data_IF_336104391209
#
_entry.id   IF_336104391209
#
_cell.length_a   1.000
_cell.length_b   1.000
_cell.length_c   1.000
_cell.angle_alpha   90.00
_cell.angle_beta   90.00
_cell.angle_gamma   90.00
#
_symmetry.space_group_name_H-M   'P 1'
#
loop_
_entity.id
_entity.type
_entity.pdbx_description
1 polymer ?
#
# COMPACT_ATOMS: atom_id res chain seq x y z
N UNK A 1 -20.45 5.17 -0.30
CA UNK A 1 -19.25 4.26 -0.13
C UNK A 1 -19.07 3.75 -1.85
N UNK A 2 -18.13 4.08 -2.21
CA UNK A 2 -17.75 3.39 -3.86
C UNK A 2 -16.64 2.29 -3.71
N UNK A 3 -16.79 1.34 -4.43
CA UNK A 3 -16.17 0.13 -4.19
C UNK A 3 -15.71 -0.48 -5.87
N UNK A 4 -14.39 -1.28 -5.75
CA UNK A 4 -14.34 -1.83 -6.82
C UNK A 4 -14.19 -3.52 -6.65
N UNK A 5 -15.31 -3.90 -7.34
CA UNK A 5 -15.36 -5.59 -6.91
C UNK A 5 -14.85 -6.24 -8.23
N UNK A 6 -14.05 -7.58 -7.73
CA UNK A 6 -13.62 -8.03 -9.33
C UNK A 6 -13.84 -9.43 -9.05
N UNK A 7 -13.95 -10.06 -10.17
CA UNK A 7 -13.22 -12.01 -9.66
C UNK A 7 -12.63 -12.05 -10.12
N UNK A 8 -11.16 -11.30 -10.32
CA UNK A 8 -9.73 -11.59 -11.20
C UNK A 8 -8.98 -10.72 -9.13
N UNK A 9 -7.88 -12.05 -9.12
CA UNK A 9 -7.12 -11.02 -8.57
C UNK A 9 -6.27 -9.87 -9.06
N UNK A 10 -6.34 -9.72 -9.84
CA UNK A 10 -5.89 -8.23 -10.59
C UNK A 10 -6.90 -7.25 -11.05
N UNK A 11 -6.42 -6.73 -10.95
CA UNK A 11 -6.93 -5.25 -11.28
C UNK A 11 -5.77 -3.93 -12.36
N UNK A 12 -6.26 -3.53 -13.29
CA UNK A 12 -5.17 -2.93 -14.46
C UNK A 12 -5.42 -1.58 -14.15
N UNK A 13 -4.48 -0.56 -13.34
CA UNK A 13 -4.66 0.19 -12.73
C UNK A 13 -3.53 1.54 -13.60
N UNK A 14 -3.75 2.75 -13.32
CA UNK A 14 -2.80 3.83 -13.30
C UNK A 14 -2.14 4.69 -11.98
N UNK A 15 -1.04 4.12 -12.29
CA UNK A 15 -0.22 5.04 -11.04
C UNK A 15 0.39 6.58 -11.21
N UNK A 16 0.66 7.46 -10.37
CA UNK A 16 1.82 8.33 -10.58
C UNK A 16 1.78 8.63 -9.13
N UNK A 17 3.54 9.41 -9.19
CA UNK A 17 4.43 10.04 -8.03
C UNK A 17 3.54 10.31 -6.89
N UNK A 18 2.80 11.02 -7.13
CA UNK A 18 2.01 12.02 -6.35
C UNK A 18 1.16 11.03 -5.65
N UNK A 19 0.72 9.71 -6.23
CA UNK A 19 -0.41 9.31 -5.63
C UNK A 19 -0.11 8.53 -4.85
N UNK A 20 1.56 8.11 -4.48
CA UNK A 20 1.85 7.27 -3.55
C UNK A 20 2.20 8.17 -2.30
N UNK A 21 1.96 7.44 -1.05
CA UNK A 21 2.36 7.61 0.04
C UNK A 21 2.37 6.79 1.28
N UNK A 22 3.70 6.59 2.10
CA UNK A 22 3.92 5.98 3.36
C UNK A 22 3.85 6.89 4.59
N UNK A 23 3.90 6.27 5.74
CA UNK A 23 3.82 6.71 7.02
C UNK A 23 3.56 5.40 8.09
N UNK A 24 4.42 5.46 9.02
CA UNK A 24 3.97 4.92 10.17
C UNK A 24 3.51 5.15 10.78
N UNK A 25 2.26 4.06 11.48
CA UNK A 25 1.13 4.84 12.56
C UNK A 25 1.06 4.21 13.49
N UNK A 26 1.11 4.88 14.90
CA UNK A 26 0.65 3.94 15.91
C UNK A 26 -0.78 4.23 16.48
N UNK A 27 -1.86 3.60 16.42
CA UNK A 27 -3.07 4.05 16.98
C UNK A 27 -3.51 3.72 18.69
N UNK A 28 -3.71 4.42 19.61
CA UNK A 28 -4.05 3.89 21.08
C UNK A 28 -5.79 3.74 20.88
N UNK A 29 -6.55 4.25 21.73
CA UNK A 29 -7.68 3.65 21.80
C UNK A 29 -8.15 5.42 21.09
N UNK A 30 -8.06 6.44 21.43
CA UNK A 30 -8.82 7.38 21.07
C UNK A 30 -8.04 7.83 20.13
N UNK A 31 -6.84 8.19 19.60
CA UNK A 31 -6.53 9.33 19.02
C UNK A 31 -5.13 8.02 18.41
N UNK A 32 -4.54 8.85 16.97
CA UNK A 32 -3.10 8.69 16.36
C UNK A 32 -1.92 8.79 17.87
N UNK A 33 -1.30 7.98 18.39
CA UNK A 33 -0.18 8.07 19.47
C UNK A 33 0.91 8.31 18.83
N UNK A 34 0.82 7.91 17.80
CA UNK A 34 2.80 8.22 16.91
C UNK A 34 2.16 8.16 15.30
N UNK A 35 2.32 9.20 14.31
CA UNK A 35 2.52 9.04 12.84
C UNK A 35 3.72 9.91 12.62
N UNK A 36 4.69 9.44 11.71
CA UNK A 36 6.03 9.67 11.43
C UNK A 36 6.41 9.00 9.76
N UNK A 37 7.15 9.63 9.40
CA UNK A 37 7.33 9.37 7.94
C UNK A 37 8.51 8.26 7.84
N UNK A 38 8.99 8.19 9.11
CA UNK A 38 10.36 7.24 9.58
C UNK A 38 11.40 8.15 10.22
N UNK A 39 11.66 9.70 9.91
CA UNK A 39 12.36 10.44 10.37
C UNK A 39 11.61 11.54 11.78
N UNK A 40 10.76 12.03 11.21
CA UNK A 40 10.37 12.79 11.50
C UNK A 40 8.70 12.93 12.27
N UNK A 41 7.96 13.34 13.20
CA UNK A 41 6.65 13.21 13.39
C UNK A 41 5.50 13.77 12.69
N UNK A 42 4.78 13.27 12.10
CA UNK A 42 3.70 14.23 11.51
C UNK A 42 2.41 14.43 12.29
N UNK A 43 2.41 12.91 12.91
CA UNK A 43 1.88 13.61 14.02
C UNK A 43 1.90 13.25 15.51
N UNK A 44 1.35 13.86 16.46
CA UNK A 44 0.70 14.57 16.58
C UNK A 44 1.29 16.46 16.32
N UNK A 45 0.21 17.30 16.30
CA UNK A 45 0.49 18.41 15.60
C UNK A 45 1.81 18.96 16.63
N UNK A 46 1.51 19.06 17.77
CA UNK A 46 2.99 19.56 18.68
C UNK A 46 3.99 19.10 18.75
N UNK A 47 4.24 17.85 17.85
CA UNK A 47 5.63 17.28 17.75
C UNK A 47 5.73 17.50 16.19
N UNK A 48 4.76 17.70 15.33
CA UNK A 48 5.48 17.84 14.10
C UNK A 48 6.57 18.62 13.70
N UNK A 49 7.57 17.89 12.58
CA UNK A 49 8.61 17.77 12.34
C UNK A 49 9.72 17.07 13.49
N UNK A 50 9.50 17.53 14.66
CA UNK A 50 10.81 16.63 15.64
C UNK A 50 10.78 15.44 15.49
N UNK A 51 12.45 15.25 15.67
CA UNK A 51 12.71 13.37 15.37
C UNK A 51 11.52 12.75 15.83
N UNK A 52 10.98 11.46 15.12
CA UNK A 52 10.39 10.48 16.09
C UNK A 52 10.70 9.60 16.51
N UNK A 53 12.26 9.41 16.93
CA UNK A 53 12.83 8.10 17.47
C UNK A 53 12.43 6.79 17.00
N UNK A 54 12.14 6.26 15.70
CA UNK A 54 12.06 5.34 15.18
C UNK A 54 13.02 4.95 14.81
N UNK A 55 13.52 3.61 14.38
CA UNK A 55 15.05 2.69 14.10
C UNK A 55 15.06 3.65 12.19
N UNK A 56 16.03 3.50 11.83
CA UNK A 56 16.63 3.83 10.76
C UNK A 56 15.54 2.66 9.60
N UNK A 57 16.08 2.11 9.65
CA UNK A 57 15.91 0.70 8.74
C UNK A 57 14.32 -0.34 9.19
N UNK A 58 13.77 -0.20 8.09
CA UNK A 58 12.48 -0.70 7.82
C UNK A 58 12.48 -2.02 8.86
N UNK A 59 13.65 -3.31 8.79
CA UNK A 59 13.65 -4.36 9.13
C UNK A 59 13.39 -4.60 10.68
N UNK A 60 13.95 -3.33 11.39
CA UNK A 60 14.44 -2.77 12.94
C UNK A 60 13.00 -2.54 13.24
N UNK A 61 12.13 -1.13 12.58
CA UNK A 61 10.86 -1.04 12.30
C UNK A 61 9.70 -2.14 12.94
N UNK A 62 10.43 -3.39 11.81
CA UNK A 62 9.47 -4.18 11.72
C UNK A 62 9.29 -5.54 13.46
N UNK A 63 10.67 -5.10 13.49
CA UNK A 63 11.07 -5.89 14.59
C UNK A 63 10.13 -5.13 16.13
N UNK A 64 10.26 -4.07 15.80
CA UNK A 64 9.92 -3.13 17.21
C UNK A 64 8.31 -3.26 17.01
N UNK A 65 7.94 -3.39 16.13
CA UNK A 65 6.09 -2.95 15.97
C UNK A 65 5.55 -4.51 16.41
N UNK A 66 5.93 -5.52 16.11
CA UNK A 66 5.66 -6.88 16.06
C UNK A 66 6.22 -7.16 17.40
N UNK A 67 7.36 -6.49 18.47
CA UNK A 67 7.07 -6.67 19.73
C UNK A 67 6.27 -5.19 20.71
N UNK A 68 4.70 -5.15 19.89
CA UNK A 68 4.24 -4.05 20.26
C UNK A 68 5.27 -2.66 21.14
N UNK A 69 6.12 -1.61 20.30
CA UNK A 69 6.73 -1.23 20.78
C UNK A 69 7.24 -0.07 19.78
N UNK A 70 6.06 -0.02 18.73
CA UNK A 70 6.39 0.84 17.55
C UNK A 70 5.39 0.87 16.43
N UNK A 71 5.30 1.73 15.63
CA UNK A 71 4.29 1.75 14.91
C UNK A 71 4.49 0.94 13.34
N UNK A 72 3.17 0.47 13.16
CA UNK A 72 3.14 -0.32 11.65
C UNK A 72 2.96 0.44 10.42
N UNK A 73 3.45 0.48 9.20
CA UNK A 73 3.31 1.08 7.98
C UNK A 73 1.81 0.95 7.80
N UNK A 74 1.30 2.46 7.05
CA UNK A 74 0.40 2.82 5.88
C UNK A 74 0.96 3.29 4.93
N UNK A 75 0.71 2.40 4.13
CA UNK A 75 0.86 2.24 2.53
C UNK A 75 -0.60 3.08 2.07
N UNK A 76 -0.69 4.61 1.09
CA UNK A 76 -1.67 4.76 0.40
C UNK A 76 -1.63 4.83 -0.66
N UNK A 77 -2.24 3.68 -1.80
CA UNK A 77 -1.94 3.93 -2.92
C UNK A 77 -3.34 4.72 -3.67
N UNK A 78 -3.22 6.10 -4.59
CA UNK A 78 -4.42 6.20 -5.13
C UNK A 78 -3.98 6.16 -6.83
N UNK A 79 -4.77 5.72 -7.04
CA UNK A 79 -5.18 5.28 -8.71
C UNK A 79 -6.35 5.71 -9.29
N UNK A 80 -6.04 5.59 -10.97
CA UNK A 80 -6.94 5.29 -11.66
C UNK A 80 -7.56 3.98 -11.98
N UNK A 81 -8.53 3.38 -12.46
CA UNK A 81 -8.75 2.12 -13.40
C UNK A 81 -8.31 2.20 -14.62
N UNK A 82 -7.31 1.47 -15.15
CA UNK A 82 -6.90 1.79 -16.39
C UNK A 82 -7.91 1.89 -17.74
N UNK A 83 -9.01 0.37 -17.23
CA UNK A 83 -10.03 0.28 -18.32
C UNK A 83 -11.08 1.27 -18.11
N UNK A 84 -11.29 2.59 -17.20
CA UNK A 84 -12.23 3.69 -17.16
C UNK A 84 -11.75 4.46 -16.44
N UNK A 85 -10.74 5.34 -17.22
CA UNK A 85 -9.84 6.16 -16.00
C UNK A 85 -10.89 7.48 -15.72
N UNK A 86 -12.21 7.64 -16.11
CA UNK A 86 -12.97 8.59 -16.14
C UNK A 86 -13.89 8.92 -15.22
N UNK A 87 -14.24 7.66 -13.80
CA UNK A 87 -14.85 6.86 -12.58
C UNK A 87 -13.83 7.91 -11.69
N UNK A 88 -12.31 8.90 -12.15
CA UNK A 88 -12.08 8.88 -10.71
C UNK A 88 -10.70 8.45 -9.96
N UNK A 89 -10.42 8.93 -9.15
CA UNK A 89 -9.27 8.40 -8.40
C UNK A 89 -10.04 7.37 -6.80
N UNK A 90 -9.40 6.17 -6.83
CA UNK A 90 -9.45 5.75 -6.15
C UNK A 90 -8.54 5.57 -4.94
N UNK A 91 -8.26 4.31 -3.72
CA UNK A 91 -7.48 4.58 -3.05
C UNK A 91 -7.41 3.66 -2.33
N UNK A 92 -6.11 2.93 -2.46
CA UNK A 92 -5.72 1.81 -1.63
C UNK A 92 -5.14 2.18 -0.44
N UNK A 93 -5.44 1.66 0.95
CA UNK A 93 -4.80 1.89 2.31
C UNK A 93 -4.36 0.31 2.64
N UNK A 94 -3.19 0.35 3.06
CA UNK A 94 -2.45 -1.06 3.09
C UNK A 94 -1.73 -0.76 4.69
N UNK A 95 -1.67 -1.88 5.56
CA UNK A 95 -0.78 -1.98 6.61
C UNK A 95 0.64 -3.00 5.82
N UNK A 96 0.49 -3.56 4.93
CA UNK A 96 1.52 -4.87 4.44
C UNK A 96 3.03 -4.57 4.62
N UNK A 97 3.64 -5.00 5.46
CA UNK A 97 5.21 -4.85 5.30
C UNK A 97 6.13 -5.11 4.20
N UNK A 98 5.51 -6.23 3.83
CA UNK A 98 6.03 -6.36 2.10
C UNK A 98 5.92 -5.09 0.97
N UNK A 99 4.10 -4.78 0.99
CA UNK A 99 4.01 -3.70 0.40
C UNK A 99 4.50 -1.99 0.88
N UNK A 100 4.89 -2.13 1.57
CA UNK A 100 6.10 -0.78 2.06
C UNK A 100 7.85 -1.19 1.61
N UNK A 101 8.06 -2.70 1.73
CA UNK A 101 9.28 -2.92 1.62
C UNK A 101 9.62 -2.71 0.11
N UNK A 102 8.66 -2.46 -1.28
CA UNK A 102 8.56 -2.66 -2.30
C UNK A 102 8.26 -1.39 -2.94
N UNK A 103 7.87 -0.19 -2.01
CA UNK A 103 7.85 0.89 -2.01
C UNK A 103 8.69 1.77 -2.95
N UNK A 104 9.95 1.77 -2.13
CA UNK A 104 10.93 2.40 -2.74
C UNK A 104 11.39 2.24 -4.15
N UNK A 105 11.47 0.90 -4.40
CA UNK A 105 11.38 0.51 -6.14
C UNK A 105 9.84 0.85 -7.07
N UNK A 106 8.95 1.16 -6.29
CA UNK A 106 7.53 1.62 -7.25
C UNK A 106 7.61 2.85 -7.15
N UNK A 107 8.32 3.87 -6.21
CA UNK A 107 8.09 5.08 -6.45
C UNK A 107 9.51 5.79 -7.17
N UNK A 108 10.61 5.34 -7.41
CA UNK A 108 11.67 5.64 -8.59
C UNK A 108 11.33 4.94 -9.76
N UNK A 109 10.52 3.70 -9.86
CA UNK A 109 9.83 3.42 -11.06
C UNK A 109 8.60 4.57 -11.79
N UNK A 110 8.29 5.42 -10.76
CA UNK A 110 7.03 5.90 -11.11
C UNK A 110 7.17 7.15 -11.70
N UNK A 111 8.86 7.87 -10.41
CA UNK A 111 9.57 9.16 -10.87
C UNK A 111 10.08 9.23 -12.24
N UNK A 112 11.14 7.84 -12.68
CA UNK A 112 11.55 8.14 -14.04
C UNK A 112 10.37 8.11 -15.34
N UNK A 113 9.13 7.37 -15.00
CA UNK A 113 7.95 7.49 -15.93
C UNK A 113 7.66 9.01 -16.56
N UNK A 114 7.61 9.92 -15.57
CA UNK A 114 7.64 10.92 -15.24
C UNK A 114 5.88 11.13 -16.22
N UNK A 115 5.35 10.35 -16.02
CA UNK A 115 3.70 9.87 -16.45
C UNK A 115 2.90 9.00 -15.64
N UNK A 116 1.72 8.78 -15.74
CA UNK A 116 0.98 7.89 -15.31
C UNK A 116 1.45 6.54 -15.95
N UNK A 117 1.80 5.91 -14.90
CA UNK A 117 2.21 4.13 -15.24
C UNK A 117 1.23 3.20 -15.21
N UNK A 118 0.83 2.70 -16.27
CA UNK A 118 0.19 1.38 -16.22
C UNK A 118 0.68 -0.11 -15.40
N UNK A 119 0.09 -0.51 -14.39
CA UNK A 119 0.76 -1.63 -13.75
C UNK A 119 -0.33 -2.24 -13.02
N UNK A 120 -0.41 -3.80 -12.47
CA UNK A 120 -1.44 -4.87 -12.23
C UNK A 120 -1.33 -4.32 -10.68
N UNK A 121 -2.51 -4.01 -9.59
CA UNK A 121 -2.74 -3.93 -8.37
C UNK A 121 -3.13 -5.49 -8.32
N UNK A 122 -2.45 -6.34 -7.91
CA UNK A 122 -2.69 -7.75 -7.51
C UNK A 122 -3.00 -8.22 -6.03
N UNK A 123 -4.30 -8.56 -5.77
CA UNK A 123 -4.02 -9.26 -4.58
C UNK A 123 -3.86 -10.73 -4.62
N UNK A 124 -2.33 -10.88 -4.31
CA UNK A 124 -1.45 -11.81 -4.06
C UNK A 124 -2.14 -13.23 -2.89
N UNK A 125 -2.34 -14.24 -3.41
CA UNK A 125 -2.12 -15.12 -1.86
C UNK A 125 -0.80 -15.90 -1.87
N UNK A 126 -1.21 -15.83 -0.24
CA UNK A 126 0.23 -16.03 0.52
C UNK A 126 -0.50 -17.54 1.26
N UNK A 127 0.30 -18.62 1.34
CA UNK A 127 0.07 -19.66 2.07
C UNK A 127 1.45 -20.18 2.43
N UNK A 128 1.87 -20.43 3.96
CA UNK A 128 2.23 -20.78 4.66
C UNK A 128 2.47 -21.34 6.17
N UNK A 129 3.09 -22.54 6.92
CA UNK A 129 3.03 -23.09 7.91
C UNK A 129 3.77 -21.96 8.86
N UNK A 130 3.17 -21.22 10.28
CA UNK A 130 3.88 -21.15 11.19
C UNK A 130 4.80 -22.09 11.65
N UNK A 131 5.68 -21.43 12.77
CA UNK A 131 6.63 -22.37 13.89
C UNK A 131 6.17 -23.56 14.04
N UNK A 132 4.39 -22.60 14.60
CA UNK A 132 3.78 -23.61 15.77
C UNK A 132 2.65 -25.00 14.56
N UNK A 133 2.96 -25.14 13.20
CA UNK A 133 2.68 -26.18 12.50
C UNK A 133 0.98 -25.85 12.04
N UNK A 134 0.89 -24.06 12.38
CA UNK A 134 -0.67 -23.93 11.94
C UNK A 134 -0.34 -23.21 10.26
N UNK A 135 -1.26 -24.18 9.62
CA UNK A 135 -1.64 -23.29 7.86
C UNK A 135 -1.89 -21.99 8.24
N UNK A 136 -1.35 -21.36 7.45
CA UNK A 136 -2.19 -19.58 7.02
C UNK A 136 -2.01 -19.08 5.95
N UNK A 137 -3.18 -18.82 5.41
CA UNK A 137 -3.94 -18.34 4.42
C UNK A 137 -4.06 -17.22 4.23
N UNK A 138 -3.27 -16.10 3.72
CA UNK A 138 -3.90 -14.84 3.62
C UNK A 138 -3.69 -13.87 2.39
N UNK A 139 -4.39 -12.74 1.79
CA UNK A 139 -4.00 -12.24 0.51
C UNK A 139 -2.97 -10.63 0.99
N UNK A 140 -1.98 -10.59 0.59
CA UNK A 140 -1.40 -9.26 0.43
C UNK A 140 -1.66 -8.61 -0.83
N UNK A 141 -1.74 -7.17 -0.55
CA UNK A 141 -1.62 -6.17 -2.30
C UNK A 141 0.03 -6.41 -2.61
N UNK A 142 0.19 -6.16 -3.93
CA UNK A 142 1.41 -6.22 -4.83
C UNK A 142 1.46 -5.37 -5.95
N UNK A 143 2.09 -4.28 -5.74
CA UNK A 143 2.02 -3.23 -7.21
C UNK A 143 3.18 -4.06 -8.39
N UNK A 144 2.78 -4.67 -9.46
CA UNK A 144 3.48 -5.24 -10.56
C UNK A 144 3.55 -3.66 -11.41
N UNK A 145 4.59 -3.55 -11.81
CA UNK A 145 5.33 -2.60 -12.72
C UNK A 145 5.35 -3.05 -14.52
N UNK A 146 4.23 -2.99 -15.32
CA UNK A 146 4.60 -3.45 -16.80
C UNK A 146 3.73 -4.28 -16.53
N UNK A 147 2.15 -4.48 -16.65
CA UNK A 147 1.51 -5.76 -16.95
C UNK A 147 1.41 -6.03 -18.51
N UNK A 148 0.90 -7.36 -18.88
CA UNK A 148 0.47 -7.87 -20.17
C UNK A 148 -0.85 -6.88 -20.93
N UNK A 149 -0.30 -6.05 -21.86
CA UNK A 149 -1.51 -5.38 -22.50
C UNK A 149 -2.46 -5.98 -22.74
N UNK A 150 -3.57 -6.42 -22.31
CA UNK A 150 -4.85 -6.67 -22.67
C UNK A 150 -5.54 -5.70 -22.26
N UNK A 151 -6.22 -4.60 -22.70
CA UNK A 151 -7.22 -3.75 -22.68
C UNK A 151 -8.39 -5.13 -24.09
N UNK A 152 -8.85 -5.34 -23.35
CA UNK A 152 -10.14 -5.75 -23.62
C UNK A 152 -11.25 -5.47 -23.39
N UNK A 153 -12.21 -4.84 -23.43
CA UNK A 153 -13.39 -3.91 -22.62
C UNK A 153 -14.23 -4.82 -22.61
N UNK A 154 -14.29 -6.20 -22.58
CA UNK A 154 -15.38 -7.25 -22.99
C UNK A 154 -15.29 -8.02 -21.30
N UNK A 155 -15.56 -7.71 -20.41
CA UNK A 155 -15.58 -8.21 -18.86
C UNK A 155 -15.88 -7.24 -17.79
N UNK A 156 -16.56 -6.07 -17.73
CA UNK A 156 -17.16 -5.27 -16.50
C UNK A 156 -18.68 -5.96 -17.28
N UNK A 157 -19.34 -6.85 -16.21
CA UNK A 157 -20.79 -6.87 -16.35
C UNK A 157 -21.01 -6.45 -15.02
N UNK A 158 -21.21 -5.41 -14.86
CA UNK A 158 -22.11 -5.09 -13.59
C UNK A 158 -23.24 -6.38 -12.86
N UNK A 159 -22.78 -6.98 -12.23
CA UNK A 159 -23.99 -7.23 -11.09
C UNK A 159 -24.61 -6.10 -10.22
N UNK A 160 -25.89 -6.15 -10.87
CA UNK A 160 -27.01 -5.16 -10.36
C UNK A 160 -27.55 -5.52 -9.24
#
# INVERSE_FOLDING_TARGET
>A
MTEVLTSSDRVMVLLEEASVAFRMVATGAEESLHACDGARFLEPAAMRGTACGCPPGLSDRRAAALAGRGPSPEVRLGFRLAGCPGLGVFSLVSTSWELAEELPELADALRRAGAPLLCALVYERVDFVTRSGVPVSYRRPRVEIGGPSVLSPARMCLAV
#
